data_IF_704256442931
#
_entry.id   IF_704256442931
#
_cell.length_a   1.000
_cell.length_b   1.000
_cell.length_c   1.000
_cell.angle_alpha   90.00
_cell.angle_beta   90.00
_cell.angle_gamma   90.00
#
_symmetry.space_group_name_H-M   'P 1'
#
loop_
_entity.id
_entity.type
_entity.pdbx_description
1 polymer ?
#
# COMPACT_ATOMS: atom_id res chain seq x y z
N UNK A 1 -17.12 -13.81 22.06
CA UNK A 1 -15.65 -14.07 22.80
C UNK A 1 -14.80 -12.57 22.34
N UNK A 2 -14.19 -11.51 22.79
CA UNK A 2 -13.66 -10.75 22.63
C UNK A 2 -12.48 -11.33 21.97
N UNK A 3 -11.76 -11.78 20.12
CA UNK A 3 -10.66 -12.19 19.79
C UNK A 3 -9.68 -10.77 19.74
N UNK A 4 -9.76 -10.15 20.52
CA UNK A 4 -8.88 -8.43 19.82
C UNK A 4 -8.05 -8.59 20.93
N UNK A 5 -6.51 -8.80 20.92
CA UNK A 5 -5.43 -8.21 21.27
C UNK A 5 -5.87 -7.13 22.67
N UNK A 6 -5.92 -6.97 23.65
CA UNK A 6 -6.00 -6.23 25.05
C UNK A 6 -4.45 -4.99 24.72
N UNK A 7 -4.56 -3.80 24.86
CA UNK A 7 -3.66 -2.95 25.02
C UNK A 7 -2.21 -3.60 25.82
N UNK A 8 -2.07 -4.06 27.26
CA UNK A 8 -1.77 -4.62 27.89
C UNK A 8 -0.82 -5.76 27.11
N UNK A 9 -1.75 -6.78 25.95
CA UNK A 9 -0.61 -7.80 25.87
C UNK A 9 -0.54 -7.63 24.23
N UNK A 10 -0.59 -6.68 23.62
CA UNK A 10 0.36 -5.47 22.73
C UNK A 10 1.21 -5.16 23.08
N UNK A 11 1.65 -4.07 24.27
CA UNK A 11 2.83 -3.93 24.95
C UNK A 11 3.63 -5.15 25.35
N UNK A 12 2.73 -6.50 25.98
CA UNK A 12 3.38 -7.46 26.19
C UNK A 12 4.23 -8.22 25.03
N UNK A 13 3.57 -7.86 23.81
CA UNK A 13 4.20 -8.88 22.32
C UNK A 13 4.90 -7.92 22.11
N UNK A 14 4.87 -6.37 22.37
CA UNK A 14 6.24 -5.73 21.19
C UNK A 14 7.39 -5.91 21.72
N UNK A 15 7.64 -6.43 23.67
CA UNK A 15 8.36 -6.03 24.59
C UNK A 15 9.35 -7.69 24.21
N UNK A 16 8.16 -8.67 24.26
CA UNK A 16 8.78 -9.99 23.85
C UNK A 16 9.63 -9.77 22.48
N UNK A 17 9.22 -9.76 21.23
CA UNK A 17 9.89 -9.16 19.88
C UNK A 17 11.15 -8.88 19.85
N UNK A 18 10.96 -7.54 20.73
CA UNK A 18 12.33 -6.85 21.05
C UNK A 18 13.37 -7.48 21.69
N UNK A 19 12.91 -8.72 22.65
CA UNK A 19 13.79 -9.38 23.32
C UNK A 19 14.36 -10.38 22.38
N UNK A 20 13.28 -10.68 21.28
CA UNK A 20 13.93 -12.08 20.98
C UNK A 20 13.93 -12.13 19.58
N UNK A 21 14.61 -10.64 18.98
CA UNK A 21 15.20 -10.34 17.79
C UNK A 21 16.60 -11.10 18.08
N UNK A 22 16.92 -11.85 16.56
CA UNK A 22 17.94 -11.95 16.21
C UNK A 22 18.77 -11.02 15.41
N UNK A 23 20.09 -10.52 15.29
CA UNK A 23 21.63 -10.31 14.80
C UNK A 23 21.04 -10.43 12.94
N UNK A 24 21.20 -10.00 12.25
CA UNK A 24 20.46 -8.92 11.79
C UNK A 24 18.82 -8.82 11.27
N UNK A 25 17.90 -8.71 11.86
CA UNK A 25 16.77 -8.60 11.68
C UNK A 25 15.79 -9.31 11.20
N UNK A 26 16.39 -10.81 11.74
CA UNK A 26 15.26 -11.97 12.12
C UNK A 26 14.33 -12.25 13.07
N UNK A 27 13.31 -12.49 13.22
CA UNK A 27 12.74 -12.24 14.34
C UNK A 27 12.39 -13.59 14.66
N UNK A 28 12.67 -14.88 15.37
CA UNK A 28 12.23 -16.03 15.78
C UNK A 28 10.81 -16.03 16.27
N UNK A 29 9.68 -15.89 15.48
CA UNK A 29 8.33 -16.43 15.60
C UNK A 29 8.00 -17.55 16.16
N UNK A 30 8.47 -18.88 16.38
CA UNK A 30 8.33 -19.49 17.19
C UNK A 30 8.28 -19.89 18.83
N UNK A 31 9.22 -19.15 18.91
CA UNK A 31 9.48 -18.50 20.42
C UNK A 31 8.18 -17.31 20.89
N UNK A 32 8.10 -16.86 20.02
CA UNK A 32 6.93 -15.53 20.58
C UNK A 32 5.42 -16.26 20.23
N UNK A 33 5.17 -17.34 19.14
CA UNK A 33 3.95 -17.34 19.59
C UNK A 33 3.68 -18.52 20.81
N UNK A 34 5.14 -19.09 21.59
CA UNK A 34 4.62 -20.46 22.65
C UNK A 34 4.26 -19.12 23.84
N UNK A 35 4.65 -17.86 23.70
CA UNK A 35 4.61 -17.13 24.81
C UNK A 35 2.56 -16.94 24.22
N UNK A 36 2.20 -16.72 23.69
CA UNK A 36 0.71 -16.34 23.55
C UNK A 36 -0.10 -17.64 22.44
N UNK A 37 -0.58 -18.57 23.39
CA UNK A 37 -0.65 -19.84 22.70
C UNK A 37 -2.43 -19.66 22.23
N UNK A 38 -2.69 -18.54 22.70
CA UNK A 38 -4.17 -18.51 22.38
C UNK A 38 -4.47 -17.39 21.15
N UNK A 39 -3.45 -17.38 20.32
CA UNK A 39 -3.48 -16.83 19.16
C UNK A 39 -2.80 -17.33 18.04
N UNK A 40 -3.36 -17.03 16.63
CA UNK A 40 -2.48 -17.46 15.75
C UNK A 40 -1.55 -17.04 15.26
N UNK A 41 -0.21 -17.30 14.93
CA UNK A 41 1.17 -17.13 14.51
C UNK A 41 0.58 -16.11 13.71
N UNK A 42 -0.34 -16.24 12.45
CA UNK A 42 -0.61 -15.19 11.55
C UNK A 42 -1.29 -14.20 12.05
N UNK A 43 -2.37 -13.99 13.05
CA UNK A 43 -2.71 -12.92 13.82
C UNK A 43 -2.07 -12.07 14.58
N UNK A 44 -0.68 -12.50 15.53
CA UNK A 44 0.20 -12.31 16.57
C UNK A 44 1.54 -11.57 14.89
N UNK A 45 1.53 -11.65 14.06
CA UNK A 45 2.38 -11.40 12.86
C UNK A 45 1.61 -10.08 12.53
N UNK A 46 0.32 -10.33 12.10
CA UNK A 46 -0.15 -9.50 11.42
C UNK A 46 -0.65 -8.30 12.45
N UNK A 47 -0.72 -8.53 13.69
CA UNK A 47 -0.74 -7.09 14.43
C UNK A 47 0.29 -6.48 15.38
N UNK A 48 1.85 -7.35 15.37
CA UNK A 48 2.79 -6.74 15.66
C UNK A 48 3.14 -5.70 14.22
N UNK A 49 3.55 -6.37 13.03
CA UNK A 49 3.56 -5.69 11.52
C UNK A 49 2.52 -4.35 11.40
N UNK A 50 1.12 -4.61 11.93
CA UNK A 50 0.21 -2.95 11.60
C UNK A 50 0.73 -2.58 12.81
N UNK A 51 0.93 -2.54 13.59
CA UNK A 51 1.33 -1.63 15.14
C UNK A 51 2.63 -1.49 14.61
N UNK A 52 4.10 -1.71 14.10
CA UNK A 52 5.19 -0.89 13.39
C UNK A 52 4.92 -0.15 12.24
N UNK A 53 4.19 -0.71 11.90
CA UNK A 53 3.60 0.18 10.41
C UNK A 53 2.82 1.60 10.68
N UNK A 54 2.13 1.82 11.86
CA UNK A 54 1.27 2.35 12.32
C UNK A 54 2.66 3.37 13.07
N UNK A 55 3.28 3.03 13.46
CA UNK A 55 4.21 3.71 14.61
C UNK A 55 5.58 4.18 14.18
N UNK A 56 5.83 3.94 12.67
CA UNK A 56 6.86 4.25 12.33
C UNK A 56 7.96 4.48 12.61
N UNK A 57 7.56 6.04 13.17
CA UNK A 57 8.99 7.22 13.57
C UNK A 57 9.22 6.76 15.15
N UNK A 58 9.16 5.98 15.65
CA UNK A 58 9.20 5.81 17.40
C UNK A 58 10.77 5.13 16.94
N UNK A 59 10.72 3.99 15.98
CA UNK A 59 11.82 2.82 16.26
C UNK A 59 12.72 2.84 15.09
N UNK A 60 13.55 3.60 14.83
CA UNK A 60 14.13 3.33 13.37
C UNK A 60 14.52 2.02 12.89
N UNK A 61 14.83 0.92 14.13
CA UNK A 61 15.18 -0.29 13.87
C UNK A 61 14.24 -1.55 13.12
N UNK A 62 12.90 -0.82 12.90
CA UNK A 62 11.75 -1.61 12.74
C UNK A 62 11.11 -1.57 11.27
N UNK A 63 12.10 -0.16 10.81
CA UNK A 63 12.09 -0.06 9.08
C UNK A 63 13.03 -0.56 8.44
N UNK A 64 11.90 -1.84 8.23
CA UNK A 64 12.57 -2.81 7.19
C UNK A 64 12.59 -2.20 5.90
N UNK A 65 12.27 -0.82 5.34
CA UNK A 65 12.34 -0.49 4.23
C UNK A 65 13.52 0.42 4.26
N UNK A 66 13.99 0.69 2.86
CA UNK A 66 15.53 1.34 2.55
C UNK A 66 14.78 2.34 2.68
N UNK A 67 15.57 3.58 2.86
CA UNK A 67 15.24 5.15 2.84
C UNK A 67 15.91 5.65 1.09
N UNK A 68 15.01 4.99 -0.04
CA UNK A 68 15.59 6.10 -1.34
C UNK A 68 16.25 7.15 -1.03
N UNK A 69 16.95 7.55 -1.30
CA UNK A 69 18.23 8.28 -1.87
C UNK A 69 17.69 9.06 -3.25
N UNK A 70 17.78 10.49 -3.22
CA UNK A 70 17.41 11.39 -4.49
C UNK A 70 18.48 10.84 -5.65
N UNK A 71 19.46 10.14 -5.60
CA UNK A 71 20.30 9.66 -6.62
C UNK A 71 19.63 8.06 -6.89
N UNK A 72 19.10 7.54 -5.63
CA UNK A 72 18.73 6.13 -6.46
C UNK A 72 17.37 6.35 -6.83
N UNK A 73 16.32 7.38 -6.51
CA UNK A 73 15.39 7.83 -7.55
C UNK A 73 15.28 8.41 -8.54
N UNK A 74 16.80 8.98 -8.89
CA UNK A 74 16.82 9.12 -10.40
C UNK A 74 17.71 8.51 -11.40
N UNK A 75 17.96 7.32 -10.73
CA UNK A 75 18.40 6.39 -11.33
C UNK A 75 17.66 5.33 -11.87
N UNK A 76 16.61 4.90 -10.63
CA UNK A 76 15.17 4.77 -11.10
C UNK A 76 14.18 5.05 -12.01
N UNK A 77 14.15 6.27 -12.25
CA UNK A 77 13.76 7.17 -13.62
C UNK A 77 14.28 7.02 -14.94
N UNK A 78 16.02 7.15 -14.56
CA UNK A 78 16.37 7.05 -16.04
C UNK A 78 16.58 5.68 -16.47
N UNK A 79 16.50 4.59 -15.10
CA UNK A 79 16.24 3.50 -16.17
C UNK A 79 15.05 3.12 -16.65
N UNK A 80 13.85 3.12 -16.02
CA UNK A 80 12.52 3.52 -16.43
C UNK A 80 12.39 4.17 -17.74
N UNK A 81 12.94 5.56 -17.95
CA UNK A 81 12.90 6.12 -19.36
C UNK A 81 13.60 4.97 -20.19
N UNK A 82 14.52 4.31 -20.09
CA UNK A 82 15.12 3.90 -21.07
C UNK A 82 14.85 2.55 -21.34
N UNK A 83 14.29 1.63 -20.30
CA UNK A 83 13.85 0.08 -20.75
C UNK A 83 12.44 -0.01 -20.55
N UNK A 84 11.50 1.06 -20.16
CA UNK A 84 10.29 1.35 -19.77
C UNK A 84 9.81 0.44 -18.81
N UNK A 85 8.39 -0.41 -18.35
CA UNK A 85 8.36 -1.56 -17.80
C UNK A 85 8.56 -2.42 -17.46
N UNK A 86 9.74 -2.77 -18.15
CA UNK A 86 10.70 -3.85 -17.89
C UNK A 86 11.56 -4.28 -16.93
N UNK A 87 10.81 -4.29 -15.48
CA UNK A 87 11.39 -4.12 -14.45
C UNK A 87 12.32 -5.50 -14.14
N UNK A 88 12.83 -6.65 -15.07
CA UNK A 88 13.86 -7.13 -14.39
C UNK A 88 15.09 -6.53 -15.45
N UNK A 89 15.19 -5.46 -16.62
CA UNK A 89 16.24 -4.93 -17.01
C UNK A 89 16.50 -3.96 -16.05
N UNK A 90 15.45 -2.94 -15.21
CA UNK A 90 15.56 -2.23 -14.57
C UNK A 90 16.32 -2.57 -13.37
N UNK A 91 16.17 -3.82 -12.70
CA UNK A 91 16.75 -4.49 -11.66
C UNK A 91 17.87 -4.79 -11.89
N UNK A 92 18.65 -4.89 -13.32
CA UNK A 92 19.98 -5.41 -13.82
C UNK A 92 20.72 -3.80 -12.99
N UNK A 93 20.23 -3.10 -13.27
CA UNK A 93 21.03 -1.43 -12.67
C UNK A 93 20.94 -1.22 -11.75
N UNK A 94 20.01 -1.67 -10.58
CA UNK A 94 19.58 -1.52 -9.39
C UNK A 94 19.65 -2.88 -8.88
N UNK A 95 20.15 -4.08 -8.63
CA UNK A 95 20.69 -5.23 -7.74
C UNK A 95 20.09 -5.16 -6.83
N UNK A 96 20.48 -3.78 -5.75
CA UNK A 96 20.09 -3.88 -4.10
C UNK A 96 18.73 -3.84 -4.08
N UNK A 97 18.03 -4.03 -5.02
CA UNK A 97 16.65 -3.75 -5.13
C UNK A 97 15.71 -4.75 -5.33
N UNK A 98 14.99 -5.08 -5.00
CA UNK A 98 13.78 -6.32 -5.14
C UNK A 98 12.84 -5.55 -6.48
N UNK A 99 12.36 -6.10 -7.67
CA UNK A 99 11.31 -6.16 -8.63
C UNK A 99 10.12 -5.42 -7.95
N UNK A 100 9.43 -5.75 -6.74
CA UNK A 100 8.57 -5.28 -5.74
C UNK A 100 9.17 -3.45 -5.72
N UNK A 101 10.20 -3.68 -4.84
CA UNK A 101 10.48 -2.42 -4.34
C UNK A 101 10.44 -1.54 -5.16
N UNK A 102 11.56 -1.59 -6.86
CA UNK A 102 11.22 -0.90 -7.88
C UNK A 102 9.60 -0.35 -8.32
N UNK A 103 9.23 -1.39 -8.76
CA UNK A 103 7.61 -1.07 -8.86
C UNK A 103 6.93 -0.11 -8.24
N UNK A 104 7.02 -0.76 -6.88
CA UNK A 104 6.37 0.39 -5.90
C UNK A 104 6.88 1.95 -5.96
N UNK A 105 8.37 1.48 -5.98
CA UNK A 105 9.15 3.09 -5.70
C UNK A 105 8.46 3.98 -7.33
N UNK A 106 8.45 3.62 -8.21
CA UNK A 106 8.06 4.12 -9.73
C UNK A 106 6.88 4.63 -9.05
N UNK A 107 5.73 3.91 -8.96
CA UNK A 107 4.24 4.42 -8.83
C UNK A 107 4.23 5.37 -8.20
N UNK A 108 4.83 5.36 -7.10
CA UNK A 108 5.28 6.71 -6.10
C UNK A 108 5.78 8.13 -6.27
N UNK A 109 6.32 7.70 -7.18
CA UNK A 109 7.07 8.92 -7.65
C UNK A 109 6.45 9.52 -9.62
N UNK A 110 5.26 8.49 -10.14
CA UNK A 110 4.72 8.61 -11.39
C UNK A 110 3.89 9.44 -10.55
N UNK A 111 2.79 9.38 -9.39
CA UNK A 111 1.90 9.60 -9.19
C UNK A 111 2.10 11.46 -8.37
N UNK A 112 3.59 11.85 -8.68
CA UNK A 112 4.19 13.23 -8.15
C UNK A 112 4.23 14.20 -9.72
N UNK A 113 4.80 13.11 -10.73
CA UNK A 113 5.03 13.46 -12.11
C UNK A 113 3.39 14.02 -12.59
N UNK A 114 2.21 13.53 -12.39
CA UNK A 114 0.70 13.88 -13.00
C UNK A 114 0.86 15.47 -12.11
N UNK A 115 0.76 16.28 -13.28
CA UNK A 115 0.24 17.48 -13.17
C UNK A 115 -1.04 17.62 -12.17
N UNK A 116 -1.29 18.38 -10.98
CA UNK A 116 -2.51 18.04 -10.17
C UNK A 116 -3.29 19.08 -11.02
N UNK A 117 -4.46 18.17 -11.83
CA UNK A 117 -5.14 18.41 -12.67
C UNK A 117 -6.72 17.95 -11.55
N UNK A 118 -6.75 19.44 -10.62
CA UNK A 118 -7.56 19.82 -10.01
C UNK A 118 -8.15 20.85 -9.88
N UNK A 119 -8.84 21.24 -10.78
CA UNK A 119 -9.87 22.09 -11.33
C UNK A 119 -10.70 21.09 -11.36
N UNK A 120 -12.08 21.20 -9.87
CA UNK A 120 -13.24 20.88 -10.07
C UNK A 120 -13.94 21.93 -11.34
N UNK A 121 -14.51 21.27 -12.61
CA UNK A 121 -15.32 21.44 -13.41
C UNK A 121 -16.78 21.25 -11.89
N UNK A 122 -17.16 22.31 -12.16
CA UNK A 122 -18.42 22.46 -11.22
C UNK A 122 -19.21 22.19 -12.58
N UNK A 123 -19.77 20.94 -12.21
CA UNK A 123 -20.90 20.55 -13.30
C UNK A 123 -21.71 21.17 -13.27
N UNK A 124 -22.73 22.14 -12.48
CA UNK A 124 -23.01 23.33 -12.15
C UNK A 124 -23.25 24.37 -13.37
N UNK A 125 -21.94 24.20 -14.35
CA UNK A 125 -22.11 25.34 -15.34
C UNK A 125 -22.37 24.57 -16.45
N UNK A 126 -22.15 23.67 -16.45
CA UNK A 126 -22.85 22.67 -17.95
C UNK A 126 -23.74 22.42 -18.54
N UNK A 127 -25.16 22.65 -17.53
CA UNK A 127 -26.09 22.23 -18.13
C UNK A 127 -26.90 23.89 -17.36
N UNK A 128 -27.07 24.95 -17.52
CA UNK A 128 -28.12 25.60 -17.65
C UNK A 128 -29.28 25.27 -18.29
N UNK A 129 -30.52 24.90 -17.59
CA UNK A 129 -32.00 24.67 -18.26
C UNK A 129 -31.80 23.03 -18.68
N UNK A 130 -32.01 21.87 -17.82
CA UNK A 130 -33.09 21.55 -18.17
C UNK A 130 -34.49 21.11 -17.35
N UNK A 131 -35.17 22.23 -17.42
CA UNK A 131 -36.41 22.21 -16.87
C UNK A 131 -36.88 22.98 -18.19
N UNK A 132 -37.59 22.10 -19.10
CA UNK A 132 -38.74 22.00 -19.89
C UNK A 132 -38.84 21.13 -21.33
N UNK A 133 -39.74 20.11 -21.11
CA UNK A 133 -40.01 19.48 -22.18
C UNK A 133 -39.23 18.65 -22.88
N UNK A 134 -38.83 17.27 -23.19
CA UNK A 134 -40.60 16.12 -23.74
C UNK A 134 -40.86 15.02 -22.64
N UNK A 135 -41.88 14.45 -22.25
CA UNK A 135 -43.31 14.02 -23.02
C UNK A 135 -43.02 13.32 -24.58
N UNK A 136 -42.07 12.59 -24.47
CA UNK A 136 -41.71 11.99 -25.66
C UNK A 136 -41.15 10.27 -25.43
N UNK A 137 -41.54 9.63 -24.08
CA UNK A 137 -41.41 8.37 -23.61
C UNK A 137 -42.79 7.57 -23.47
N UNK A 138 -43.22 7.88 -24.43
CA UNK A 138 -44.71 6.98 -24.29
C UNK A 138 -45.22 7.00 -25.81
N UNK A 139 -44.81 6.02 -26.54
CA UNK A 139 -45.52 4.93 -27.14
C UNK A 139 -45.06 4.17 -28.06
N UNK A 140 -44.63 2.86 -28.32
CA UNK A 140 -44.31 1.70 -29.12
C UNK A 140 -43.59 1.58 -29.40
N UNK A 141 -42.52 0.34 -29.15
CA UNK A 141 -43.60 -1.19 -29.53
C UNK A 141 -43.17 -2.10 -28.81
N UNK A 142 -43.70 -2.88 -28.55
CA UNK A 142 -43.87 -4.37 -28.80
C UNK A 142 -43.24 -5.61 -29.67
N UNK A 143 -41.93 -6.18 -29.84
CA UNK A 143 -42.75 -7.38 -30.85
C UNK A 143 -41.52 -8.63 -30.77
N UNK A 144 -41.82 -9.33 -29.09
CA UNK A 144 -40.98 -10.68 -29.35
C UNK A 144 -40.76 -11.22 -30.74
N UNK A 145 -40.20 -12.59 -31.12
CA UNK A 145 -40.41 -13.70 -31.93
C UNK A 145 -39.01 -13.34 -32.41
N UNK A 146 -37.99 -14.29 -33.04
CA UNK A 146 -37.76 -16.00 -32.96
C UNK A 146 -36.86 -16.64 -31.75
#
# INVERSE_FOLDING_TARGET
MEVTLKQNQLNKLIHVVQKLRNSPGGINWDKVVAQFPTYSRQYIQNKYYGYVRRNKCNEPELAHNHKWTDDEKNQLINAVQLYGTQWIKVQKILPNFTLSQLKNKYSQLDQRLKPQTQQRTDLSELFPVYDRLDSEFSLIGNIFID
#
